data_IF_984890661829
#
_entry.id   IF_984890661829
#
_cell.length_a   1.000
_cell.length_b   1.000
_cell.length_c   1.000
_cell.angle_alpha   90.00
_cell.angle_beta   90.00
_cell.angle_gamma   90.00
#
_symmetry.space_group_name_H-M   'P 1'
#
loop_
_entity.id
_entity.type
_entity.pdbx_description
1 polymer ?
#
# COMPACT_ATOMS: atom_id res chain seq x y z
N UNK A 1 10.68 5.87 -17.69
CA UNK A 1 10.94 4.30 -17.42
C UNK A 1 10.52 3.65 -16.52
N UNK A 2 10.32 4.16 -14.65
CA UNK A 2 9.46 3.41 -14.19
C UNK A 2 8.18 3.76 -13.63
N UNK A 3 7.83 5.64 -14.12
CA UNK A 3 6.65 5.86 -13.83
C UNK A 3 5.90 4.88 -15.30
N UNK A 4 6.13 5.01 -16.47
CA UNK A 4 5.79 4.46 -17.33
C UNK A 4 5.04 3.16 -17.40
N UNK A 5 6.24 2.29 -16.21
CA UNK A 5 6.02 0.74 -16.21
C UNK A 5 4.55 1.01 -14.42
N UNK A 6 4.90 1.81 -14.10
CA UNK A 6 3.76 1.51 -13.47
C UNK A 6 2.57 2.39 -13.48
N UNK A 7 2.46 3.32 -14.43
CA UNK A 7 0.97 4.14 -15.33
C UNK A 7 0.25 2.97 -16.11
N UNK A 8 1.87 2.22 -16.59
CA UNK A 8 0.99 0.87 -16.86
C UNK A 8 0.23 -0.32 -16.77
N UNK A 9 0.66 -0.63 -15.24
CA UNK A 9 0.29 -1.22 -14.35
C UNK A 9 -1.31 -0.79 -14.18
N UNK A 10 -1.37 0.54 -13.80
CA UNK A 10 -2.46 0.77 -13.62
C UNK A 10 -3.51 0.74 -14.89
N UNK A 11 -3.59 1.42 -16.00
CA UNK A 11 -4.14 0.45 -17.15
C UNK A 11 -4.32 -1.21 -17.24
N UNK A 12 -3.73 -1.93 -16.61
CA UNK A 12 -4.23 -3.34 -16.59
C UNK A 12 -5.74 -3.08 -15.69
N UNK A 13 -6.62 -3.12 -16.74
CA UNK A 13 -8.34 -3.02 -16.06
C UNK A 13 -7.73 -4.93 -15.70
N UNK A 14 -8.16 -5.35 -14.88
CA UNK A 14 -8.97 -6.73 -14.50
C UNK A 14 -9.76 -6.46 -15.02
N UNK A 15 -9.82 -7.74 -16.03
CA UNK A 15 -11.24 -7.51 -16.67
C UNK A 15 -12.33 -7.80 -15.80
N UNK A 16 -13.34 -6.97 -15.84
CA UNK A 16 -14.23 -7.03 -15.34
C UNK A 16 -15.58 -8.07 -16.00
N UNK A 17 -15.71 -8.98 -14.77
CA UNK A 17 -16.05 -10.46 -15.17
C UNK A 17 -16.54 -12.14 -13.83
N UNK A 18 -16.90 -11.26 -12.80
CA UNK A 18 -17.52 -12.22 -12.34
C UNK A 18 -18.42 -11.48 -11.17
N UNK A 19 -20.22 -10.93 -10.99
CA UNK A 19 -20.69 -10.29 -10.32
C UNK A 19 -20.72 -11.49 -9.07
N UNK A 20 -21.58 -11.24 -8.17
CA UNK A 20 -22.13 -11.34 -7.13
C UNK A 20 -21.24 -13.09 -5.91
N UNK A 21 -20.14 -12.44 -5.44
CA UNK A 21 -19.70 -12.54 -4.11
C UNK A 21 -19.62 -10.97 -3.29
N UNK A 22 -19.97 -10.70 -2.16
CA UNK A 22 -19.48 -9.69 -1.82
C UNK A 22 -17.96 -9.97 -1.57
N UNK A 23 -17.33 -9.25 -1.90
CA UNK A 23 -15.98 -9.62 -1.88
C UNK A 23 -15.83 -7.84 -1.12
N UNK A 24 -16.01 -7.41 -0.20
CA UNK A 24 -15.45 -6.67 0.85
C UNK A 24 -13.87 -6.04 0.39
N UNK A 25 -13.77 -5.20 -0.07
CA UNK A 25 -12.27 -4.88 -0.33
C UNK A 25 -11.60 -4.29 0.44
N UNK A 26 -11.84 -4.94 1.56
CA UNK A 26 -11.32 -4.07 3.08
C UNK A 26 -10.06 -4.82 3.08
N UNK A 27 -8.94 -3.85 3.83
CA UNK A 27 -7.61 -4.09 3.32
C UNK A 27 -7.30 -5.25 4.60
N UNK A 28 -6.27 -6.39 3.94
CA UNK A 28 -6.26 -7.86 4.03
C UNK A 28 -5.01 -7.42 5.48
N UNK A 29 -4.25 -6.13 5.81
CA UNK A 29 -3.11 -6.00 6.44
C UNK A 29 -4.17 -6.05 7.69
N UNK A 30 -4.31 -4.50 7.79
CA UNK A 30 -5.25 -3.94 9.02
C UNK A 30 -6.92 -3.82 9.11
N UNK A 31 -7.32 -4.53 8.54
CA UNK A 31 -8.85 -4.61 8.63
C UNK A 31 -9.22 -3.52 9.03
N UNK A 32 -8.95 -2.37 8.32
CA UNK A 32 -9.35 -0.64 9.00
C UNK A 32 -10.27 0.11 7.82
N UNK A 33 -10.11 -0.27 6.36
CA UNK A 33 -10.61 0.67 5.25
C UNK A 33 -10.64 -0.34 3.88
N UNK A 34 -10.97 0.42 3.16
CA UNK A 34 -10.80 0.10 1.64
C UNK A 34 -9.55 -0.35 1.39
N UNK A 35 -9.41 -1.90 0.95
CA UNK A 35 -7.88 -2.17 -0.21
C UNK A 35 -7.83 -0.94 -1.62
N UNK A 36 -7.31 -0.39 -1.40
CA UNK A 36 -6.80 0.81 -2.18
C UNK A 36 -5.59 0.42 -2.08
N UNK A 37 -4.80 0.90 -3.18
CA UNK A 37 -2.81 0.83 -3.34
C UNK A 37 -2.44 2.24 -2.10
N UNK A 38 -2.97 3.26 -2.74
CA UNK A 38 -2.84 4.07 -1.25
C UNK A 38 -3.19 3.99 -0.24
N UNK A 39 -4.18 3.26 0.56
CA UNK A 39 -4.08 3.02 1.68
C UNK A 39 -3.33 1.79 1.91
N UNK A 40 -3.30 0.40 1.09
CA UNK A 40 -2.34 0.06 1.22
C UNK A 40 -0.91 0.32 1.94
N UNK A 41 -0.26 0.96 0.82
CA UNK A 41 0.95 1.14 0.67
C UNK A 41 1.35 2.54 1.53
N UNK A 42 0.45 3.20 1.91
CA UNK A 42 0.78 4.27 2.68
C UNK A 42 0.30 4.51 3.87
N UNK A 43 -1.10 4.12 3.38
CA UNK A 43 -2.63 4.23 4.28
C UNK A 43 -2.49 3.79 5.62
N UNK A 44 -2.19 2.53 5.62
CA UNK A 44 -2.29 1.24 6.12
C UNK A 44 -1.30 1.10 7.65
N UNK A 45 -2.31 0.89 8.68
CA UNK A 45 -1.29 0.77 9.81
C UNK A 45 -0.18 0.27 10.02
N UNK A 46 0.04 -0.52 9.48
CA UNK A 46 1.13 -1.78 8.94
C UNK A 46 2.25 -1.06 8.35
N UNK A 47 1.73 -0.27 7.01
CA UNK A 47 2.62 0.42 6.08
C UNK A 47 2.77 1.61 6.92
N UNK A 48 2.43 2.49 7.55
CA UNK A 48 2.64 3.43 8.33
C UNK A 48 3.90 3.26 9.48
N UNK A 49 3.75 2.27 9.97
CA UNK A 49 4.70 2.17 11.34
C UNK A 49 6.12 1.48 10.23
N UNK A 50 5.91 0.88 9.27
CA UNK A 50 7.47 0.54 8.34
C UNK A 50 7.79 1.82 7.99
N UNK A 51 6.96 2.76 7.50
CA UNK A 51 7.32 3.82 6.68
C UNK A 51 8.26 4.99 8.20
N UNK A 52 7.00 5.37 9.03
CA UNK A 52 7.50 5.41 10.45
C UNK A 52 9.13 5.23 10.67
N UNK A 53 9.20 4.08 10.67
CA UNK A 53 10.68 3.18 11.26
C UNK A 53 11.31 3.36 10.01
N UNK A 54 11.12 3.48 9.13
CA UNK A 54 12.68 3.64 7.65
C UNK A 54 12.77 4.91 7.63
N UNK A 55 11.76 6.00 7.81
CA UNK A 55 11.99 7.26 7.76
C UNK A 55 12.87 7.78 9.04
N UNK A 56 12.39 7.38 9.70
CA UNK A 56 12.97 8.04 11.45
C UNK A 56 14.63 7.21 11.33
N UNK A 57 14.73 6.36 10.55
CA UNK A 57 16.01 5.97 10.20
C UNK A 57 16.90 7.03 9.98
N UNK A 58 16.19 7.86 8.28
CA UNK A 58 17.37 8.34 7.49
C UNK A 58 17.17 9.30 7.98
N UNK A 59 16.38 9.94 9.40
CA UNK A 59 16.17 11.48 10.14
C UNK A 59 15.49 12.09 9.16
N UNK A 60 14.36 11.20 8.62
CA UNK A 60 12.98 12.04 7.69
C UNK A 60 11.84 11.82 8.06
N UNK A 61 11.47 11.85 9.41
CA UNK A 61 10.28 10.75 9.83
C UNK A 61 9.10 11.96 9.57
N UNK A 62 9.65 13.17 9.37
CA UNK A 62 8.74 14.32 8.70
C UNK A 62 7.70 14.20 7.49
N UNK A 63 8.31 13.41 6.94
CA UNK A 63 7.70 12.63 5.40
C UNK A 63 7.09 11.39 5.36
N UNK A 64 6.62 10.92 6.68
CA UNK A 64 5.76 9.58 6.85
C UNK A 64 4.20 9.96 6.23
N UNK A 65 3.62 9.14 5.60
CA UNK A 65 2.41 9.06 4.97
C UNK A 65 1.59 9.37 6.32
N UNK A 66 0.20 9.94 5.71
CA UNK A 66 -0.93 10.11 7.09
C UNK A 66 -1.43 8.88 5.89
N UNK A 67 -2.90 8.51 6.73
CA UNK A 67 -3.95 7.54 6.45
C UNK A 67 -4.80 8.09 4.90
N UNK A 68 -5.09 8.90 4.98
CA UNK A 68 -5.67 9.39 3.64
C UNK A 68 -5.03 9.90 2.87
N UNK A 69 -3.54 9.68 2.87
CA UNK A 69 -2.44 10.13 1.92
C UNK A 69 -2.33 9.39 0.02
N UNK A 70 -2.43 10.51 -0.66
CA UNK A 70 -2.42 9.71 -1.97
C UNK A 70 -1.23 9.15 -2.47
N UNK A 71 -0.69 8.10 -2.87
CA UNK A 71 0.04 7.83 -3.35
C UNK A 71 1.59 8.72 -3.78
N UNK A 72 0.41 8.94 -5.30
CA UNK A 72 0.84 10.11 -6.31
C UNK A 72 1.36 11.66 -5.34
N UNK A 73 0.71 11.78 -5.07
CA UNK A 73 0.68 13.19 -4.00
C UNK A 73 1.86 12.90 -3.15
N UNK A 74 2.56 12.08 -2.30
CA UNK A 74 2.83 11.58 -1.65
C UNK A 74 4.13 11.38 -2.57
N UNK A 75 4.84 10.78 -3.37
CA UNK A 75 5.38 10.48 -4.36
C UNK A 75 6.28 11.83 -4.90
N UNK A 76 5.22 12.77 -5.23
CA UNK A 76 5.67 13.88 -5.84
C UNK A 76 6.41 15.16 -5.04
N UNK A 77 5.57 14.84 -3.69
CA UNK A 77 6.11 15.76 -2.57
C UNK A 77 7.39 15.66 -1.73
N UNK A 78 7.94 14.30 -2.31
CA UNK A 78 9.38 13.94 -1.49
C UNK A 78 10.66 14.80 -1.91
N UNK A 79 11.52 15.41 -1.20
CA UNK A 79 12.22 16.33 -1.80
C UNK A 79 13.75 15.49 -1.73
N UNK A 80 13.96 14.30 -2.31
CA UNK A 80 14.92 13.96 -2.79
C UNK A 80 16.32 14.31 -3.66
N UNK A 81 17.27 14.44 -2.98
CA UNK A 81 18.67 15.48 -3.92
C UNK A 81 19.19 14.26 -5.02
N UNK A 82 19.50 14.55 -6.05
CA UNK A 82 19.93 13.58 -7.37
C UNK A 82 20.84 12.69 -6.51
N UNK A 83 21.92 13.09 -5.94
CA UNK A 83 22.88 12.26 -5.01
C UNK A 83 22.61 10.99 -4.58
N UNK A 84 21.03 11.36 -3.68
CA UNK A 84 20.99 10.41 -2.41
C UNK A 84 19.33 10.22 -3.62
N UNK A 85 18.92 10.08 -4.01
CA UNK A 85 17.87 9.77 -4.81
C UNK A 85 17.92 8.19 -5.44
N UNK A 86 18.81 6.95 -5.88
CA UNK A 86 19.22 6.21 -6.18
C UNK A 86 18.68 5.06 -5.16
N UNK A 87 19.71 5.22 -4.02
CA UNK A 87 19.96 4.48 -3.18
C UNK A 87 18.20 4.37 -2.27
N UNK A 88 17.75 6.16 -2.10
CA UNK A 88 16.45 6.47 -1.60
C UNK A 88 14.98 5.75 -1.95
N UNK A 89 15.24 5.55 -3.48
CA UNK A 89 13.66 5.56 -4.33
C UNK A 89 14.29 3.43 -4.05
N UNK A 90 15.40 3.09 -4.22
CA UNK A 90 15.49 1.43 -4.45
C UNK A 90 14.94 0.90 -2.67
N UNK A 91 15.25 1.81 -2.10
CA UNK A 91 15.04 1.18 -0.70
C UNK A 91 13.38 1.62 -0.77
N UNK A 92 12.81 2.60 -1.23
CA UNK A 92 11.31 2.94 -0.99
C UNK A 92 10.96 1.90 -2.21
N UNK A 93 11.10 1.34 -2.98
CA UNK A 93 10.50 -0.03 -3.70
C UNK A 93 11.15 -0.68 -3.33
N UNK A 94 11.47 -1.44 -2.29
CA UNK A 94 12.23 -2.49 -1.18
C UNK A 94 10.45 -2.58 -0.75
N UNK A 95 10.48 -1.45 0.19
CA UNK A 95 8.85 -1.10 1.34
C UNK A 95 7.80 -1.44 0.45
N UNK A 96 7.93 -1.12 -0.76
CA UNK A 96 6.43 -1.07 -1.68
C UNK A 96 6.68 -3.00 -2.03
N UNK A 97 7.57 -3.57 -2.33
CA UNK A 97 7.39 -4.36 -2.74
C UNK A 97 7.40 -5.47 -1.39
N UNK A 98 7.58 -5.28 -0.34
CA UNK A 98 7.74 -6.22 0.88
C UNK A 98 6.36 -5.99 1.43
N UNK A 99 5.55 -4.62 1.26
CA UNK A 99 4.50 -4.22 2.01
C UNK A 99 3.37 -5.45 0.95
N UNK A 100 3.51 -5.76 -0.04
CA UNK A 100 2.46 -6.13 -0.96
C UNK A 100 2.80 -7.69 -1.36
N UNK A 101 4.33 -7.90 -0.98
CA UNK A 101 4.49 -9.60 -1.17
C UNK A 101 3.78 -9.94 0.37
N UNK A 102 3.66 -9.27 1.72
CA UNK A 102 3.12 -9.62 2.57
C UNK A 102 1.54 -9.58 2.75
N UNK A 103 0.83 -8.67 1.44
CA UNK A 103 -0.50 -8.62 1.72
C UNK A 103 -0.60 -10.24 0.89
N UNK A 104 0.22 -10.47 -0.09
CA UNK A 104 -0.20 -11.73 -1.27
C UNK A 104 0.05 -12.92 -0.47
N UNK A 105 1.16 -13.54 1.10
CA UNK A 105 1.32 -14.46 1.38
C UNK A 105 -0.21 -14.37 2.95
N UNK A 106 -0.78 -13.66 2.56
CA UNK A 106 -1.90 -12.64 3.82
C UNK A 106 -3.20 -13.74 3.06
N UNK A 107 -3.15 -13.41 1.92
CA UNK A 107 -4.31 -13.88 0.82
C UNK A 107 -4.08 -15.62 0.38
N UNK A 108 -2.89 -15.60 0.20
CA UNK A 108 -2.53 -17.37 -0.07
C UNK A 108 -2.88 -18.07 1.42
N UNK A 109 -2.83 -17.70 2.64
CA UNK A 109 -2.83 -17.73 4.00
C UNK A 109 -4.95 -18.30 4.13
N UNK A 110 -5.63 -17.58 3.42
CA UNK A 110 -7.22 -17.00 4.03
C UNK A 110 -7.24 -17.38 2.90
N UNK A 111 -7.50 -18.78 2.10
CA UNK A 111 -8.55 -19.45 1.15
C UNK A 111 -10.11 -19.65 1.15
N UNK A 112 -10.70 -18.66 2.19
CA UNK A 112 -11.95 -18.66 2.36
C UNK A 112 -12.10 -17.25 3.14
N UNK A 113 -11.42 -16.27 2.58
CA UNK A 113 -12.16 -14.96 3.15
C UNK A 113 -12.32 -14.62 4.81
N UNK A 114 -11.73 -15.77 5.14
CA UNK A 114 -12.60 -15.85 7.12
C UNK A 114 -12.30 -14.72 7.94
N UNK A 115 -12.43 -13.11 7.01
CA UNK A 115 -12.62 -12.87 8.08
C UNK A 115 -14.22 -12.27 8.46
N UNK A 116 -15.18 -12.83 8.31
CA UNK A 116 -16.02 -12.11 9.90
C UNK A 116 -15.99 -11.27 10.44
N UNK A 117 -16.01 -10.03 10.40
CA UNK A 117 -15.68 -8.89 11.29
C UNK A 117 -17.35 -8.19 11.51
N UNK A 118 -18.15 -9.24 12.13
CA UNK A 118 -19.13 -8.81 12.96
C UNK A 118 -20.39 -8.04 12.02
N UNK A 119 -21.31 -8.16 11.75
CA UNK A 119 -22.60 -8.19 12.27
C UNK A 119 -22.87 -7.60 13.53
N UNK A 120 -22.60 -5.91 13.66
CA UNK A 120 -23.03 -5.19 14.72
C UNK A 120 -23.66 -4.24 14.88
N UNK A 121 -25.40 -4.55 14.97
CA UNK A 121 -26.51 -3.29 15.63
C UNK A 121 -26.57 -2.02 15.06
N UNK A 122 -27.87 -1.91 14.68
CA UNK A 122 -29.82 -2.42 15.02
C UNK A 122 -30.23 -1.94 13.47
#
# INVERSE_FOLDING_TARGET
MFLTFWEWIQEVHLEDGVADTVVWNWCPLCDQGEETISHLLLGCVLSRQVWSRLLTLWGHGVWCPDADSNLRGWWTSLPLPRRVRRDFLSAIQLVFWTIWRHRNDVQRRDPFGARGHFDYHE
#
